data_IF_783338742275
#
_entry.id   IF_783338742275
#
_cell.length_a   1.000
_cell.length_b   1.000
_cell.length_c   1.000
_cell.angle_alpha   90.00
_cell.angle_beta   90.00
_cell.angle_gamma   90.00
#
_symmetry.space_group_name_H-M   'P 1'
#
loop_
_entity.id
_entity.type
_entity.pdbx_description
1 polymer ?
#
# COMPACT_ATOMS: atom_id res chain seq x y z
N UNK A 1 5.35 6.57 -40.01
CA UNK A 1 4.43 7.69 -39.48
C UNK A 1 4.33 7.67 -38.00
N UNK A 2 4.31 7.51 -37.41
CA UNK A 2 4.07 6.96 -35.95
C UNK A 2 3.16 7.74 -35.50
N UNK A 3 1.66 7.75 -35.09
CA UNK A 3 0.87 8.75 -34.65
C UNK A 3 1.28 8.75 -32.71
N UNK A 4 1.41 9.78 -32.63
CA UNK A 4 1.60 10.17 -31.62
C UNK A 4 -0.08 10.16 -30.87
N UNK A 5 0.14 9.43 -30.13
CA UNK A 5 -1.46 9.63 -29.23
C UNK A 5 -1.48 10.81 -29.06
N UNK A 6 -2.74 11.67 -29.00
CA UNK A 6 -2.95 12.93 -28.42
C UNK A 6 -3.25 12.59 -26.83
N UNK A 7 -2.36 12.51 -25.76
CA UNK A 7 -2.18 12.92 -24.48
C UNK A 7 -3.39 14.06 -23.87
N UNK A 8 -4.51 13.19 -23.50
CA UNK A 8 -5.40 13.81 -22.98
C UNK A 8 -4.89 15.04 -21.94
N UNK A 9 -4.76 15.98 -21.73
CA UNK A 9 -4.37 16.84 -20.71
C UNK A 9 -5.78 16.92 -19.91
N UNK A 10 -7.03 16.36 -19.69
CA UNK A 10 -8.01 16.57 -19.21
C UNK A 10 -7.76 15.30 -17.94
N UNK A 11 -6.91 14.28 -18.28
CA UNK A 11 -7.06 13.07 -17.40
C UNK A 11 -6.09 13.02 -16.06
N UNK A 12 -5.04 14.53 -16.04
CA UNK A 12 -4.72 14.44 -14.93
C UNK A 12 -4.61 16.13 -14.52
N UNK A 13 -5.36 16.30 -13.48
CA UNK A 13 -5.98 17.59 -13.09
C UNK A 13 -5.52 17.77 -11.47
N UNK A 14 -5.39 18.98 -11.11
CA UNK A 14 -5.43 19.39 -9.79
C UNK A 14 -6.47 18.97 -9.06
N UNK A 15 -6.53 18.31 -7.94
CA UNK A 15 -7.37 18.18 -6.68
C UNK A 15 -6.89 18.34 -5.23
N UNK A 16 -7.50 19.12 -5.04
CA UNK A 16 -7.20 20.13 -3.69
C UNK A 16 -7.29 18.77 -2.40
N UNK A 17 -8.61 17.86 -2.40
CA UNK A 17 -8.59 17.14 -1.53
C UNK A 17 -9.77 16.24 -2.34
N UNK A 18 -9.35 14.91 -2.55
CA UNK A 18 -10.17 13.68 -2.57
C UNK A 18 -10.23 13.06 -1.45
N UNK A 19 -11.18 12.69 -0.94
CA UNK A 19 -12.12 11.71 -0.02
C UNK A 19 -13.04 10.98 -0.54
N UNK A 20 -12.57 9.39 -0.43
CA UNK A 20 -13.73 8.47 -1.01
C UNK A 20 -13.59 6.93 -0.25
N UNK A 21 -15.11 7.12 -0.07
CA UNK A 21 -15.29 5.72 0.77
C UNK A 21 -16.49 4.42 -0.07
N UNK A 22 -15.60 3.57 -0.78
CA UNK A 22 -16.12 3.15 -1.82
C UNK A 22 -16.73 1.44 -1.11
N UNK A 23 -17.92 1.29 -1.11
CA UNK A 23 -18.90 -0.38 -0.42
C UNK A 23 -19.56 -0.30 -1.01
N UNK A 24 -19.73 0.37 -2.23
CA UNK A 24 -20.59 -0.71 -3.49
C UNK A 24 -20.03 -0.31 -4.88
N UNK A 25 -20.37 -1.12 -6.02
CA UNK A 25 -20.13 -1.15 -6.81
C UNK A 25 -20.57 0.04 -7.81
N UNK A 26 -21.69 0.70 -7.81
CA UNK A 26 -22.46 2.19 -8.11
C UNK A 26 -21.02 3.23 -7.64
N UNK A 27 -20.83 3.07 -6.20
CA UNK A 27 -20.05 4.30 -6.04
C UNK A 27 -18.51 3.78 -6.51
N UNK A 28 -17.70 2.46 -6.75
CA UNK A 28 -16.54 2.07 -7.57
C UNK A 28 -17.16 2.55 -8.68
N UNK A 29 -17.99 2.84 -9.43
CA UNK A 29 -17.95 3.21 -11.09
C UNK A 29 -18.09 4.57 -11.07
N UNK A 30 -18.87 5.47 -10.49
CA UNK A 30 -19.32 6.83 -9.82
C UNK A 30 -17.49 6.98 -9.16
N UNK A 31 -16.63 6.61 -9.13
CA UNK A 31 -15.67 6.98 -8.43
C UNK A 31 -14.61 6.76 -9.61
N UNK A 32 -14.80 5.89 -10.61
CA UNK A 32 -13.96 5.77 -11.70
C UNK A 32 -14.05 6.69 -12.93
N UNK A 33 -15.35 7.13 -12.43
CA UNK A 33 -15.95 7.88 -13.94
C UNK A 33 -15.37 9.38 -13.27
N UNK A 34 -15.24 9.61 -12.21
CA UNK A 34 -14.53 10.93 -12.07
C UNK A 34 -12.55 10.95 -12.58
N UNK A 35 -12.88 11.93 -13.54
CA UNK A 35 -11.67 12.94 -14.13
C UNK A 35 -10.49 13.01 -13.23
N UNK A 36 -9.45 12.61 -13.40
CA UNK A 36 -8.20 13.11 -13.34
C UNK A 36 -7.48 12.37 -12.27
N UNK A 37 -8.37 10.76 -12.17
CA UNK A 37 -7.54 9.69 -11.40
C UNK A 37 -7.12 8.64 -12.72
N UNK A 38 -5.37 8.65 -12.44
CA UNK A 38 -4.78 8.12 -13.13
C UNK A 38 -5.10 6.36 -13.59
N UNK A 39 -6.07 5.76 -12.52
CA UNK A 39 -6.17 4.34 -12.85
C UNK A 39 -7.89 4.10 -12.40
N UNK A 40 -8.31 3.04 -13.00
CA UNK A 40 -9.66 2.25 -13.07
C UNK A 40 -9.63 1.35 -11.66
N UNK A 41 -10.41 1.16 -10.33
CA UNK A 41 -10.36 0.58 -9.29
C UNK A 41 -11.55 -0.76 -9.63
N UNK A 42 -11.38 -2.09 -9.00
CA UNK A 42 -12.10 -3.09 -9.76
C UNK A 42 -12.02 -3.74 -8.53
N UNK A 43 -12.84 -5.16 -8.13
CA UNK A 43 -12.89 -6.04 -7.04
C UNK A 43 -11.91 -7.03 -7.52
N UNK A 44 -11.30 -7.77 -6.22
CA UNK A 44 -11.31 -8.67 -6.29
C UNK A 44 -12.30 -9.69 -6.41
N UNK A 45 -12.39 -10.99 -6.81
CA UNK A 45 -13.80 -11.96 -6.76
C UNK A 45 -14.86 -11.74 -5.52
N UNK A 46 -15.72 -11.39 -6.33
CA UNK A 46 -17.23 -11.82 -5.45
C UNK A 46 -17.21 -11.06 -3.74
N UNK A 47 -16.39 -10.30 -3.19
CA UNK A 47 -16.65 -9.06 -2.29
C UNK A 47 -17.30 -8.05 -2.59
N UNK A 48 -17.94 -7.50 -1.46
CA UNK A 48 -18.50 -6.10 -1.82
C UNK A 48 -17.24 -5.11 -1.77
N UNK A 49 -17.08 -4.27 -2.17
CA UNK A 49 -15.81 -3.27 -2.20
C UNK A 49 -16.00 -2.68 -0.34
N UNK A 50 -14.85 -2.60 -0.22
CA UNK A 50 -14.50 -1.92 0.73
C UNK A 50 -13.16 -1.00 0.74
N UNK A 51 -13.09 0.20 0.24
CA UNK A 51 -11.87 0.71 -0.50
C UNK A 51 -12.24 1.94 0.48
N UNK A 52 -10.94 3.14 0.95
CA UNK A 52 -11.19 4.36 1.48
C UNK A 52 -9.68 4.75 1.10
N UNK A 53 -10.16 6.03 0.42
CA UNK A 53 -9.27 6.82 -0.43
C UNK A 53 -9.15 8.01 -0.07
N UNK A 54 -7.88 8.66 0.61
CA UNK A 54 -7.81 9.91 0.70
C UNK A 54 -6.65 10.30 0.35
N UNK A 55 -6.11 11.75 -0.06
CA UNK A 55 -5.33 12.29 -0.72
C UNK A 55 -6.12 13.96 -1.51
N UNK A 56 -3.98 14.50 -2.14
CA UNK A 56 -4.46 15.47 -3.04
C UNK A 56 -3.73 15.15 -4.17
N UNK A 57 -3.87 15.80 -4.97
CA UNK A 57 -3.35 15.53 -6.60
C UNK A 57 -2.98 17.56 -7.10
N UNK A 58 -1.91 17.56 -7.02
CA UNK A 58 -1.60 18.61 -7.86
C UNK A 58 -1.23 18.34 -9.82
N UNK A 59 -0.68 19.29 -9.93
CA UNK A 59 0.02 19.26 -11.23
C UNK A 59 1.16 18.39 -12.00
N UNK A 60 2.28 18.56 -10.34
CA UNK A 60 3.21 17.81 -10.59
C UNK A 60 3.10 16.14 -9.32
N UNK A 61 2.25 16.26 -8.41
CA UNK A 61 2.16 15.68 -7.63
C UNK A 61 1.06 14.87 -7.70
N UNK A 62 0.91 14.10 -6.94
CA UNK A 62 -0.49 13.63 -6.10
C UNK A 62 0.47 12.70 -4.88
N UNK A 63 -0.68 12.76 -3.96
CA UNK A 63 -0.18 11.97 -2.63
C UNK A 63 -1.42 11.62 -2.00
N UNK A 64 -1.35 9.93 -1.58
CA UNK A 64 -2.67 8.97 -1.74
C UNK A 64 -2.60 8.24 -0.38
N UNK A 65 -2.91 8.15 0.33
CA UNK A 65 -3.50 6.93 1.34
C UNK A 65 -4.61 6.11 0.97
N UNK A 66 -4.27 4.64 1.19
CA UNK A 66 -5.32 4.32 0.75
C UNK A 66 -5.32 2.98 1.67
N UNK A 67 -6.85 2.97 1.91
CA UNK A 67 -6.85 1.35 2.71
C UNK A 67 -8.15 0.04 2.33
N UNK A 68 -8.00 -0.74 2.02
CA UNK A 68 -9.10 -1.63 1.88
C UNK A 68 -9.20 -2.82 2.51
N UNK A 69 -10.48 -3.12 3.13
CA UNK A 69 -10.28 -4.27 3.52
C UNK A 69 -10.64 -5.73 2.68
N UNK A 70 -11.49 -5.16 1.99
CA UNK A 70 -11.75 -6.54 0.62
C UNK A 70 -10.60 -6.81 -0.41
N UNK A 71 -9.55 -5.95 -0.77
CA UNK A 71 -8.45 -5.94 -1.95
C UNK A 71 -9.23 -4.71 -2.32
N UNK A 72 -8.31 -4.73 -4.10
CA UNK A 72 -8.91 -4.34 -4.83
C UNK A 72 -7.49 -4.78 -5.85
N UNK A 73 -8.42 -4.30 -7.40
CA UNK A 73 -7.41 -4.60 -8.39
C UNK A 73 -7.45 -2.96 -8.96
N UNK A 74 -6.14 -2.51 -9.38
CA UNK A 74 -6.26 -1.10 -10.73
C UNK A 74 -5.62 -1.18 -11.75
N UNK A 75 -6.18 -0.69 -12.66
CA UNK A 75 -5.58 -0.85 -14.40
C UNK A 75 -5.15 0.86 -14.77
N UNK A 76 -4.19 0.86 -15.38
CA UNK A 76 -4.12 2.38 -15.69
C UNK A 76 -5.51 2.72 -17.06
N UNK A 77 -5.77 3.88 -16.76
CA UNK A 77 -6.80 4.58 -17.70
C UNK A 77 -6.18 4.88 -18.88
N UNK A 78 -5.32 5.44 -18.67
CA UNK A 78 -3.97 5.44 -20.22
C UNK A 78 -2.20 5.29 -19.97
N UNK A 79 -2.03 5.62 -21.39
CA UNK A 79 -0.64 4.95 -21.06
C UNK A 79 0.00 6.43 -21.03
N UNK A 80 0.89 6.91 -19.56
CA UNK A 80 1.27 8.03 -18.68
C UNK A 80 2.49 7.87 -18.17
N UNK A 81 3.35 8.84 -18.24
CA UNK A 81 4.93 8.73 -18.25
C UNK A 81 4.35 9.37 -16.45
N UNK A 82 4.41 8.32 -15.87
CA UNK A 82 4.02 8.37 -14.84
C UNK A 82 5.00 7.03 -13.52
N UNK A 83 5.47 7.85 -12.56
CA UNK A 83 6.36 7.30 -11.49
C UNK A 83 5.23 6.90 -10.11
N UNK A 84 4.35 5.73 -9.69
CA UNK A 84 3.99 5.84 -8.81
C UNK A 84 5.22 5.00 -7.31
N UNK A 85 4.85 5.81 -5.80
CA UNK A 85 5.62 5.71 -4.83
C UNK A 85 4.76 4.69 -3.96
N UNK A 86 4.85 3.62 -3.15
CA UNK A 86 4.23 3.42 -2.14
C UNK A 86 4.76 3.01 -1.15
N UNK A 87 4.55 2.87 0.02
CA UNK A 87 4.73 2.31 1.09
C UNK A 87 4.16 1.47 1.88
N UNK A 88 3.98 0.44 1.93
CA UNK A 88 2.72 -0.54 2.35
C UNK A 88 2.96 -0.29 3.88
N UNK A 89 1.78 0.00 4.42
CA UNK A 89 1.72 -0.19 5.99
C UNK A 89 0.64 -1.48 6.50
N UNK A 90 -0.04 -2.10 5.87
CA UNK A 90 -0.30 -3.25 5.62
C UNK A 90 -0.91 -4.13 4.82
N UNK A 91 -1.26 -5.74 4.45
CA UNK A 91 -1.43 -6.24 3.69
C UNK A 91 -0.08 -6.24 2.40
N UNK A 92 -0.21 -6.53 1.02
CA UNK A 92 0.40 -6.38 0.08
C UNK A 92 0.00 -6.01 -1.33
N UNK A 93 0.92 -5.37 -2.24
CA UNK A 93 0.54 -4.95 -3.44
C UNK A 93 1.00 -5.60 -4.41
N UNK A 94 1.04 -6.41 -5.73
CA UNK A 94 1.15 -6.72 -6.75
C UNK A 94 1.35 -5.77 -8.02
N UNK A 95 2.59 -5.71 -8.27
CA UNK A 95 2.54 -5.02 -9.94
C UNK A 95 2.99 -5.83 -10.80
N UNK A 96 1.54 -6.08 -12.06
CA UNK A 96 1.82 -6.86 -13.03
C UNK A 96 2.26 -6.00 -14.26
N UNK A 97 3.54 -6.38 -14.63
CA UNK A 97 4.46 -5.79 -16.26
C UNK A 97 4.10 -6.53 -17.49
N UNK A 98 4.37 -6.26 -18.22
CA UNK A 98 4.40 -6.94 -19.52
C UNK A 98 5.17 -8.21 -19.60
N UNK A 99 6.76 -7.93 -18.47
CA UNK A 99 7.45 -8.42 -18.67
C UNK A 99 8.07 -9.47 -17.44
N UNK A 100 7.07 -8.68 -16.20
CA UNK A 100 7.25 -9.87 -14.81
C UNK A 100 6.40 -9.28 -13.66
N UNK A 101 6.65 -9.02 -12.55
CA UNK A 101 5.73 -9.07 -11.30
C UNK A 101 6.80 -8.58 -10.32
N UNK A 102 6.32 -7.18 -9.69
CA UNK A 102 6.93 -6.92 -8.15
C UNK A 102 5.56 -6.74 -7.18
N UNK A 103 6.18 -7.43 -5.90
CA UNK A 103 5.51 -7.51 -5.04
C UNK A 103 5.63 -6.52 -3.59
N UNK A 104 5.07 -5.32 -3.19
CA UNK A 104 5.44 -4.56 -2.20
C UNK A 104 4.77 -5.26 -1.09
N UNK A 105 5.59 -5.17 0.48
CA UNK A 105 4.87 -6.14 1.07
C UNK A 105 5.69 -4.69 2.41
N UNK A 106 4.92 -4.79 3.66
CA UNK A 106 4.98 -3.77 4.63
C UNK A 106 6.36 -3.71 5.21
N UNK A 107 7.73 -4.16 4.51
CA UNK A 107 8.69 -3.82 5.58
C UNK A 107 9.58 -2.93 3.91
N UNK A 108 8.70 -2.87 2.93
CA UNK A 108 9.12 -2.14 1.64
C UNK A 108 8.51 -1.26 1.27
N UNK A 109 9.30 -0.55 0.51
CA UNK A 109 8.66 0.41 -0.59
C UNK A 109 8.70 0.30 -1.66
N UNK A 110 7.91 0.78 -2.98
CA UNK A 110 7.96 0.23 -4.19
C UNK A 110 7.83 1.54 -4.97
N UNK A 111 8.43 1.60 -5.77
CA UNK A 111 8.57 2.66 -7.38
C UNK A 111 8.55 1.96 -8.19
N UNK A 112 7.94 2.35 -8.89
CA UNK A 112 7.16 1.62 -10.09
C UNK A 112 6.61 3.04 -11.19
N UNK A 113 7.06 2.57 -12.27
CA UNK A 113 6.68 3.04 -13.59
C UNK A 113 5.24 2.62 -14.35
N UNK A 114 4.31 3.66 -15.06
CA UNK A 114 2.97 3.41 -15.56
C UNK A 114 3.57 2.16 -16.66
N UNK A 115 4.65 2.97 -17.27
CA UNK A 115 5.07 2.08 -18.23
C UNK A 115 5.15 0.57 -18.80
N UNK A 116 3.97 -0.18 -19.77
CA UNK A 116 4.53 -1.86 -19.21
C UNK A 116 3.52 -1.86 -18.23
N UNK A 117 2.86 -1.40 -17.07
CA UNK A 117 1.93 -2.03 -15.81
C UNK A 117 0.74 -1.95 -16.64
N UNK A 118 0.49 -3.34 -16.62
CA UNK A 118 -1.09 -3.93 -17.15
C UNK A 118 -2.21 -4.44 -15.51
N UNK A 119 -1.83 -4.24 -14.35
CA UNK A 119 -2.54 -4.26 -13.20
C UNK A 119 -1.38 -4.57 -12.35
N UNK A 120 -2.43 -3.49 -10.86
CA UNK A 120 -2.26 -3.57 -9.16
C UNK A 120 -3.15 -4.39 -8.75
N UNK A 121 -2.67 -5.37 -8.22
CA UNK A 121 -3.33 -6.10 -7.18
C UNK A 121 -3.01 -5.85 -5.54
N UNK A 122 -4.08 -5.05 -4.80
CA UNK A 122 -3.96 -5.02 -3.75
C UNK A 122 -4.53 -6.52 -2.67
N UNK A 123 -4.18 -6.99 -2.06
CA UNK A 123 -4.67 -8.10 -0.94
C UNK A 123 -5.93 -7.34 -0.25
N UNK A 124 -6.69 -8.23 0.28
CA UNK A 124 -7.77 -7.67 1.80
C UNK A 124 -6.63 -7.45 2.98
N UNK A 125 -7.18 -6.39 3.97
CA UNK A 125 -6.54 -5.58 4.62
C UNK A 125 -5.06 -4.91 4.09
N UNK A 126 -5.26 -4.64 2.80
CA UNK A 126 -4.47 -3.49 2.24
C UNK A 126 -4.45 -2.15 3.10
N UNK A 127 -3.35 -1.70 3.04
CA UNK A 127 -3.04 -0.14 3.72
C UNK A 127 -1.49 0.10 2.89
N UNK A 128 -1.71 1.51 2.17
CA UNK A 128 -0.59 2.44 1.91
C UNK A 128 -0.94 3.78 1.93
N UNK A 129 0.39 4.13 2.28
CA UNK A 129 0.43 5.90 2.01
C UNK A 129 1.47 5.94 0.45
N UNK A 130 1.38 7.26 -0.13
CA UNK A 130 2.09 6.89 -1.59
C UNK A 130 2.14 7.84 -2.20
N UNK A 131 2.45 8.57 -3.46
CA UNK A 131 1.92 9.27 -4.21
C UNK A 131 2.68 8.77 -6.19
N UNK A 132 1.86 9.29 -6.73
CA UNK A 132 2.18 9.29 -8.10
C UNK A 132 3.04 11.03 -8.29
N UNK A 133 4.14 10.54 -9.28
CA UNK A 133 5.01 11.89 -9.70
C UNK A 133 5.06 11.56 -11.53
N UNK A 134 5.07 12.79 -12.25
CA UNK A 134 5.48 12.80 -13.60
C UNK A 134 6.84 12.91 -13.62
N UNK A 135 7.45 11.69 -14.77
CA UNK A 135 8.98 11.70 -14.63
C UNK A 135 9.99 12.66 -15.32
N UNK A 136 8.94 13.67 -16.00
CA UNK A 136 9.19 14.83 -16.33
C UNK A 136 9.93 15.64 -14.75
N UNK A 137 8.91 15.59 -13.99
CA UNK A 137 9.18 16.39 -12.75
C UNK A 137 10.38 15.71 -11.96
N UNK A 138 10.29 14.42 -12.04
CA UNK A 138 11.88 13.53 -11.47
C UNK A 138 13.26 14.07 -12.53
N UNK A 139 13.10 14.36 -13.61
CA UNK A 139 14.09 14.32 -14.90
C UNK A 139 14.40 16.07 -14.27
N UNK A 140 13.62 17.02 -14.05
CA UNK A 140 14.15 18.18 -13.98
C UNK A 140 14.37 18.19 -12.63
N UNK A 141 13.98 17.36 -11.39
CA UNK A 141 14.80 17.38 -10.12
C UNK A 141 16.25 17.18 -10.38
N UNK A 142 16.57 16.14 -10.78
CA UNK A 142 18.15 14.96 -11.05
C UNK A 142 18.50 16.71 -11.70
N UNK A 143 18.03 16.89 -13.21
CA UNK A 143 19.04 18.19 -13.32
C UNK A 143 19.59 19.49 -12.37
N UNK A 144 18.45 19.68 -11.72
CA UNK A 144 18.81 20.57 -10.73
C UNK A 144 19.60 20.01 -9.76
N UNK A 145 19.54 19.24 -9.41
CA UNK A 145 20.71 17.80 -8.25
C UNK A 145 21.90 17.62 -8.95
N UNK A 146 21.98 17.40 -10.28
CA UNK A 146 23.38 17.05 -10.81
C UNK A 146 24.30 18.45 -11.93
N UNK A 147 23.17 19.82 -12.07
CA UNK A 147 23.69 20.49 -12.57
C UNK A 147 24.18 20.51 -14.24
N UNK A 148 23.53 19.00 -14.16
CA UNK A 148 23.99 18.86 -15.98
C UNK A 148 22.92 19.21 -16.48
N UNK A 149 22.61 19.15 -17.90
CA UNK A 149 21.61 18.98 -19.17
C UNK A 149 20.62 17.86 -18.75
N UNK A 150 19.97 17.89 -19.82
CA UNK A 150 18.74 16.91 -19.85
C UNK A 150 18.86 15.46 -19.92
N UNK A 151 19.88 14.86 -19.28
CA UNK A 151 20.36 13.09 -18.62
C UNK A 151 18.97 13.37 -17.93
N UNK A 152 18.36 12.05 -18.46
CA UNK A 152 17.11 11.39 -17.42
C UNK A 152 18.40 10.96 -16.39
N UNK A 153 17.13 10.55 -15.05
CA UNK A 153 17.87 10.09 -13.95
C UNK A 153 18.50 8.48 -13.84
N UNK A 154 19.58 8.04 -13.50
CA UNK A 154 19.44 6.64 -12.95
C UNK A 154 18.57 6.06 -12.87
N UNK A 155 18.52 4.43 -13.42
CA UNK A 155 17.45 4.05 -13.36
C UNK A 155 17.29 3.46 -11.85
N UNK A 156 15.83 3.10 -11.16
CA UNK A 156 15.82 3.66 -9.43
C UNK A 156 14.89 1.70 -9.77
N UNK A 157 15.58 1.52 -8.03
CA UNK A 157 15.34 -0.18 -7.77
C UNK A 157 13.61 0.14 -8.11
N UNK A 158 12.90 -1.04 -8.05
CA UNK A 158 11.53 -1.27 -8.10
C UNK A 158 11.03 -1.54 -6.31
N UNK A 159 12.09 -1.84 -5.22
CA UNK A 159 11.60 -1.81 -4.67
C UNK A 159 12.65 -1.74 -3.62
N UNK A 160 12.38 -0.88 -2.25
CA UNK A 160 13.35 -0.60 -1.55
C UNK A 160 13.22 -0.97 0.41
N UNK A 161 14.12 -1.41 0.58
CA UNK A 161 13.69 -1.82 2.02
C UNK A 161 13.20 -0.40 2.57
N UNK A 162 12.77 -0.81 3.99
CA UNK A 162 11.89 0.33 4.95
C UNK A 162 13.01 0.36 6.08
N UNK A 163 14.38 -0.47 5.80
CA UNK A 163 15.55 -0.46 6.89
C UNK A 163 16.32 0.71 6.44
N UNK A 164 16.18 1.05 5.37
CA UNK A 164 17.01 2.02 4.81
C UNK A 164 16.58 3.48 5.76
N UNK A 165 17.60 3.80 6.34
CA UNK A 165 17.74 5.29 6.97
C UNK A 165 16.84 6.50 6.02
N UNK A 166 17.59 6.83 4.75
CA UNK A 166 17.10 7.93 4.11
C UNK A 166 15.29 7.13 3.23
N UNK A 167 14.77 5.89 3.23
CA UNK A 167 13.90 5.44 3.11
C UNK A 167 12.14 5.93 3.76
N UNK A 168 13.15 5.55 5.22
CA UNK A 168 12.27 6.07 6.36
C UNK A 168 12.09 7.52 6.16
N UNK A 169 13.02 7.98 6.53
CA UNK A 169 12.56 9.53 6.42
C UNK A 169 11.84 10.07 4.82
N UNK A 170 12.22 9.65 4.24
CA UNK A 170 10.74 10.30 2.68
C UNK A 170 9.25 9.55 3.37
N UNK A 171 9.55 8.03 3.81
CA UNK A 171 8.55 7.80 4.32
C UNK A 171 7.80 8.87 5.50
N UNK A 172 8.73 9.25 6.07
CA UNK A 172 8.20 9.96 7.25
C UNK A 172 7.66 11.61 6.99
N UNK A 173 8.28 12.21 6.10
CA UNK A 173 8.44 13.16 5.48
C UNK A 173 6.58 13.07 4.76
N UNK A 174 6.54 12.14 3.84
CA UNK A 174 5.01 11.66 3.09
C UNK A 174 4.07 11.82 3.76
N UNK A 175 4.03 11.56 5.22
CA UNK A 175 3.13 10.68 6.27
C UNK A 175 2.83 12.28 6.59
N UNK A 176 3.94 12.93 7.43
CA UNK A 176 3.63 14.97 7.86
C UNK A 176 3.18 15.38 6.91
N UNK A 177 3.31 15.24 5.68
CA UNK A 177 2.56 16.15 4.68
C UNK A 177 1.41 15.62 4.24
N UNK A 178 1.15 14.06 4.27
CA UNK A 178 -0.20 13.83 4.47
C UNK A 178 -1.49 14.37 5.36
N UNK A 179 -0.73 14.59 6.36
CA UNK A 179 -1.58 14.87 7.89
C UNK A 179 -1.79 15.98 7.57
N UNK A 180 -0.73 17.12 7.37
CA UNK A 180 -1.26 18.32 6.72
C UNK A 180 -2.14 18.85 6.23
N UNK A 181 -2.50 18.19 4.71
CA UNK A 181 -2.80 18.29 3.77
C UNK A 181 -4.48 18.20 4.19
N UNK A 182 -4.65 17.37 5.44
CA UNK A 182 -6.25 17.46 5.77
C UNK A 182 -6.78 18.51 6.14
N UNK A 183 -6.00 19.70 6.84
CA UNK A 183 -6.49 20.83 6.79
C UNK A 183 -7.14 21.80 6.32
N UNK A 184 -7.90 22.86 6.54
CA UNK A 184 -8.55 23.52 6.16
C UNK A 184 -7.74 24.57 5.12
N UNK A 185 -8.11 24.11 3.96
CA UNK A 185 -7.30 24.91 2.67
C UNK A 185 -7.43 26.20 2.28
N UNK A 186 -6.67 27.12 3.02
CA UNK A 186 -6.66 28.17 1.97
C UNK A 186 -5.91 28.98 1.09
N UNK A 187 -6.41 29.44 0.26
CA UNK A 187 -6.25 29.89 -0.62
C UNK A 187 -4.86 29.84 -1.17
N UNK A 188 -4.22 29.17 -1.89
CA UNK A 188 -2.23 29.76 -2.68
C UNK A 188 -1.41 29.05 -1.77
N UNK A 189 -1.50 27.63 -0.86
CA UNK A 189 -0.45 27.85 -0.33
C UNK A 189 0.90 27.19 -1.13
N UNK A 190 1.68 28.65 -1.09
CA UNK A 190 2.91 28.15 -1.89
C UNK A 190 3.65 27.39 -1.37
N UNK A 191 3.63 27.13 -0.44
CA UNK A 191 5.04 26.22 0.56
C UNK A 191 4.54 24.17 -0.40
N UNK A 192 3.50 23.89 -1.03
CA UNK A 192 3.11 22.73 -1.82
C UNK A 192 4.27 22.69 -2.33
N UNK A 193 4.46 23.14 -3.67
CA UNK A 193 5.41 23.17 -4.69
C UNK A 193 6.68 22.92 -4.06
N UNK A 194 6.95 23.35 -3.02
CA UNK A 194 8.45 23.77 -2.50
C UNK A 194 8.20 22.11 -1.80
N UNK A 195 8.04 21.72 -0.91
CA UNK A 195 7.77 20.65 -0.54
C UNK A 195 7.48 19.25 -1.01
N UNK A 196 6.59 19.35 -2.60
CA UNK A 196 6.78 18.44 -3.73
C UNK A 196 8.45 18.45 -4.48
N UNK A 197 8.63 19.70 -4.19
CA UNK A 197 10.03 19.21 -5.20
C UNK A 197 11.22 19.16 -4.16
N UNK A 198 11.00 19.63 -2.62
CA UNK A 198 12.25 18.54 -2.13
C UNK A 198 11.81 17.21 -1.70
N UNK A 199 10.80 16.79 -1.99
CA UNK A 199 10.17 15.57 -1.48
C UNK A 199 11.19 14.38 -3.31
N UNK A 200 11.09 15.19 -4.57
CA UNK A 200 11.85 14.89 -5.25
C UNK A 200 13.29 14.78 -5.46
N UNK A 201 13.72 15.40 -5.35
CA UNK A 201 15.27 15.67 -4.34
C UNK A 201 15.80 14.44 -3.59
N UNK A 202 14.67 14.46 -2.41
CA UNK A 202 14.46 13.25 -1.00
C UNK A 202 14.52 11.67 -1.57
N UNK A 203 13.63 11.81 -2.89
CA UNK A 203 13.75 10.28 -3.90
C UNK A 203 14.78 10.09 -4.75
N UNK A 204 15.11 11.15 -5.41
CA UNK A 204 16.46 10.74 -6.06
C UNK A 204 17.49 10.54 -5.27
N UNK A 205 17.89 11.37 -4.16
CA UNK A 205 19.04 10.74 -2.92
C UNK A 205 19.28 9.80 -2.41
N UNK A 206 18.00 9.25 -1.87
CA UNK A 206 17.81 8.43 -0.91
C UNK A 206 17.31 7.12 -1.59
N UNK A 207 16.69 6.72 -2.78
CA UNK A 207 16.10 5.72 -3.37
C UNK A 207 17.51 4.81 -4.17
N UNK A 208 17.07 3.59 -3.65
CA UNK A 208 18.41 2.73 -4.46
C UNK A 208 18.56 2.75 -5.81
N UNK A 209 19.35 2.36 -6.62
CA UNK A 209 19.46 2.71 -7.95
C UNK A 209 19.48 0.98 -8.27
N UNK A 210 19.01 1.20 -9.60
CA UNK A 210 18.95 -0.19 -10.23
C UNK A 210 20.52 -0.61 -10.57
N UNK A 211 21.28 -1.64 -9.97
CA UNK A 211 22.32 -2.01 -10.60
C UNK A 211 22.08 -2.80 -11.35
N UNK A 212 22.67 -2.52 -12.85
CA UNK A 212 22.73 -2.87 -14.19
C UNK A 212 23.74 -4.11 -14.37
N UNK A 213 23.59 -5.10 -14.56
CA UNK A 213 21.66 -6.68 -14.43
C UNK A 213 23.02 -7.67 -14.29
N UNK A 214 22.02 -8.66 -13.55
CA UNK A 214 22.40 -10.01 -13.50
C UNK A 214 21.12 -10.23 -14.09
N UNK A 215 20.79 -11.52 -14.79
CA UNK A 215 19.80 -11.80 -15.65
C UNK A 215 18.87 -12.20 -14.27
N UNK A 216 17.42 -11.57 -14.62
CA UNK A 216 16.44 -11.63 -13.18
C UNK A 216 15.84 -12.86 -13.19
N UNK A 217 15.99 -13.95 -13.69
CA UNK A 217 15.94 -15.45 -12.86
C UNK A 217 15.06 -15.93 -11.42
N UNK A 218 16.01 -14.78 -10.66
CA UNK A 218 16.24 -15.53 -9.66
C UNK A 218 15.39 -14.74 -8.55
N UNK A 219 15.08 -13.43 -8.98
CA UNK A 219 14.21 -12.93 -8.22
C UNK A 219 12.71 -12.96 -7.71
N UNK A 220 12.10 -13.33 -8.63
CA UNK A 220 10.28 -13.41 -8.66
C UNK A 220 10.19 -14.58 -8.09
N UNK A 221 10.78 -15.97 -8.06
CA UNK A 221 10.32 -17.75 -7.23
C UNK A 221 10.43 -17.06 -6.13
N UNK A 222 11.57 -16.44 -5.02
CA UNK A 222 11.19 -16.09 -3.98
C UNK A 222 10.09 -15.49 -3.83
N UNK A 223 9.48 -14.28 -4.39
CA UNK A 223 8.74 -13.37 -3.78
C UNK A 223 7.15 -14.41 -3.77
N UNK A 224 7.14 -14.78 -5.04
CA UNK A 224 5.74 -15.57 -5.59
C UNK A 224 5.44 -16.60 -4.10
N UNK A 225 6.60 -17.14 -4.11
CA UNK A 225 6.22 -18.05 -2.71
C UNK A 225 6.00 -17.64 -1.68
N UNK A 226 6.45 -16.46 -1.08
CA UNK A 226 6.05 -15.07 -0.11
C UNK A 226 4.76 -15.08 -0.52
N UNK A 227 4.52 -14.54 -1.41
CA UNK A 227 3.10 -14.11 -1.35
C UNK A 227 1.97 -15.71 -1.12
N UNK A 228 2.47 -16.48 -2.14
CA UNK A 228 1.44 -17.86 -2.16
C UNK A 228 1.38 -18.05 -0.36
N UNK A 229 1.96 -18.41 0.64
CA UNK A 229 2.02 -18.27 1.64
C UNK A 229 1.15 -16.65 2.91
N UNK A 230 1.34 -15.92 2.00
CA UNK A 230 0.48 -14.64 2.77
C UNK A 230 -1.15 -14.93 2.34
N UNK A 231 -0.94 -15.28 0.90
CA UNK A 231 -2.71 -15.64 0.71
C UNK A 231 -3.09 -16.70 1.38
N UNK A 232 -2.40 -17.83 1.57
CA UNK A 232 -2.81 -18.82 2.73
C UNK A 232 -2.98 -18.24 3.71
N UNK A 233 -2.48 -18.19 4.26
CA UNK A 233 -2.31 -17.20 5.47
C UNK A 233 -3.60 -16.21 5.52
N UNK A 234 -3.80 -15.82 4.79
CA UNK A 234 -5.26 -14.64 4.91
C UNK A 234 -6.79 -15.45 5.01
N UNK A 235 -6.63 -16.53 3.91
CA UNK A 235 -7.89 -17.76 3.55
C UNK A 235 -8.06 -18.45 4.57
N UNK A 236 -6.77 -18.37 5.47
CA UNK A 236 -7.30 -18.89 6.68
C UNK A 236 -7.36 -18.53 8.34
N UNK A 237 -7.21 -17.50 8.09
CA UNK A 237 -6.91 -16.85 8.92
C UNK A 237 -8.08 -17.05 10.54
N UNK A 238 -9.28 -17.85 10.53
CA UNK A 238 -10.58 -18.19 10.95
C UNK A 238 -9.76 -19.42 11.59
N UNK A 239 -8.99 -20.37 11.05
CA UNK A 239 -8.82 -21.40 11.01
C UNK A 239 -7.48 -22.26 12.31
N UNK A 240 -7.43 -23.41 12.56
CA UNK A 240 -6.18 -23.67 12.68
C UNK A 240 -4.94 -23.89 11.53
N UNK A 241 -3.99 -22.91 11.78
CA UNK A 241 -2.88 -22.61 11.02
C UNK A 241 -1.52 -23.48 11.59
N UNK A 242 -1.19 -24.17 11.06
CA UNK A 242 0.13 -24.18 11.10
C UNK A 242 1.52 -23.84 10.02
N UNK A 243 2.62 -23.97 10.73
CA UNK A 243 3.86 -23.29 9.77
C UNK A 243 4.06 -23.85 8.46
N UNK A 244 3.37 -25.85 8.80
CA UNK A 244 3.88 -26.86 7.49
C UNK A 244 3.06 -26.99 6.39
N UNK A 245 1.27 -26.28 6.91
CA UNK A 245 0.68 -26.37 5.81
C UNK A 245 0.93 -24.88 5.26
N UNK A 246 1.00 -23.87 5.88
CA UNK A 246 1.93 -22.45 4.85
C UNK A 246 2.86 -23.00 4.35
N UNK A 247 4.06 -23.19 4.61
CA UNK A 247 5.19 -23.80 4.03
C UNK A 247 4.66 -24.57 2.38
N UNK A 248 3.77 -25.83 2.60
CA UNK A 248 3.29 -26.49 1.86
C UNK A 248 2.71 -25.62 0.78
N UNK A 249 1.66 -25.03 1.04
CA UNK A 249 1.14 -24.32 0.33
C UNK A 249 1.79 -22.83 -0.66
N UNK A 250 3.23 -22.73 0.34
CA UNK A 250 4.04 -21.50 -0.79
C UNK A 250 5.20 -22.80 -1.16
N UNK A 251 5.08 -24.42 -1.34
CA UNK A 251 5.95 -24.69 -1.72
C UNK A 251 7.93 -24.90 -1.81
N UNK A 252 7.85 -24.34 0.02
CA UNK A 252 8.91 -24.56 0.49
C UNK A 252 8.86 -25.18 2.12
N UNK A 253 10.04 -25.21 2.32
CA UNK A 253 10.39 -25.80 3.49
C UNK A 253 9.72 -25.22 4.85
N UNK A 254 9.63 -25.32 6.25
CA UNK A 254 9.22 -24.51 7.46
C UNK A 254 10.48 -23.27 7.73
N UNK A 255 11.92 -24.06 7.35
CA UNK A 255 12.98 -23.43 7.59
C UNK A 255 13.39 -22.15 6.85
N UNK A 256 12.88 -22.45 5.27
CA UNK A 256 12.84 -21.26 3.97
C UNK A 256 11.71 -20.29 4.43
N UNK A 257 10.56 -20.98 4.60
CA UNK A 257 9.61 -20.31 4.92
C UNK A 257 9.76 -19.12 6.08
N UNK A 258 10.29 -19.22 7.57
CA UNK A 258 10.73 -18.38 8.71
C UNK A 258 11.54 -17.77 7.94
N UNK A 259 12.98 -18.10 7.05
CA UNK A 259 13.78 -17.12 7.33
C UNK A 259 13.29 -15.90 6.09
N UNK A 260 12.28 -16.67 4.98
CA UNK A 260 11.98 -15.76 4.06
C UNK A 260 10.94 -14.59 4.42
N UNK A 261 10.46 -15.10 5.26
CA UNK A 261 8.99 -14.32 6.05
C UNK A 261 9.87 -13.21 7.26
N UNK A 262 11.04 -13.85 7.52
CA UNK A 262 11.72 -12.49 8.52
C UNK A 262 12.24 -11.43 7.65
N UNK A 263 13.04 -12.06 6.23
CA UNK A 263 13.69 -11.19 5.12
C UNK A 263 12.71 -9.96 4.66
N UNK A 264 11.44 -10.82 4.26
CA UNK A 264 10.30 -10.28 3.30
C UNK A 264 9.60 -9.27 4.09
N UNK A 265 9.21 -10.05 5.42
CA UNK A 265 7.87 -9.17 5.96
C UNK A 265 9.26 -8.52 7.46
N UNK A 266 9.74 -8.56 7.86
CA UNK A 266 10.75 -7.79 9.43
C UNK A 266 10.03 -8.75 10.24
N UNK A 267 9.23 -9.64 10.25
CA UNK A 267 8.95 -10.29 11.41
C UNK A 267 8.48 -12.31 11.28
N UNK A 268 8.72 -12.92 12.34
CA UNK A 268 7.80 -14.25 11.79
C UNK A 268 6.77 -14.79 11.06
N UNK A 269 6.18 -15.62 10.94
CA UNK A 269 5.17 -15.86 10.05
C UNK A 269 4.02 -15.93 11.12
N UNK A 270 4.55 -16.88 12.39
CA UNK A 270 3.52 -16.35 13.46
C UNK A 270 3.54 -15.44 14.07
N UNK A 271 3.80 -14.14 14.60
CA UNK A 271 3.72 -12.86 14.89
C UNK A 271 2.74 -12.35 13.92
N UNK A 272 3.01 -12.47 12.20
CA UNK A 272 2.34 -11.80 11.56
C UNK A 272 1.37 -12.61 11.83
N UNK A 273 0.61 -13.74 12.13
CA UNK A 273 -0.66 -14.45 12.27
C UNK A 273 -1.33 -13.95 13.01
N UNK A 274 -0.49 -13.75 14.47
CA UNK A 274 -1.50 -12.97 15.57
C UNK A 274 -1.71 -11.38 15.23
N UNK A 275 -1.12 -10.60 14.40
CA UNK A 275 -1.09 -9.24 14.47
C UNK A 275 -2.32 -9.23 13.05
N UNK A 276 -2.22 -10.22 12.34
CA UNK A 276 -3.42 -10.15 11.30
C UNK A 276 -5.08 -10.58 12.18
N UNK A 277 -4.88 -11.48 13.05
CA UNK A 277 -6.28 -11.88 13.79
C UNK A 277 -6.21 -10.76 14.71
N UNK A 278 -6.07 -10.21 15.43
CA UNK A 278 -5.56 -8.90 16.05
C UNK A 278 -6.33 -7.97 15.23
N UNK A 279 -6.24 -7.77 13.88
CA UNK A 279 -6.74 -6.51 13.23
C UNK A 279 -7.96 -7.06 13.23
N UNK A 280 -8.40 -8.32 12.71
CA UNK A 280 -9.75 -8.82 12.54
C UNK A 280 -10.95 -8.87 14.27
N UNK A 281 -10.18 -9.26 15.26
CA UNK A 281 -10.98 -8.77 16.66
C UNK A 281 -11.36 -7.02 16.24
N UNK A 282 -10.06 -6.47 16.04
CA UNK A 282 -10.81 -4.76 16.14
C UNK A 282 -11.63 -4.38 15.21
N UNK A 283 -11.47 -4.89 14.15
CA UNK A 283 -12.61 -5.01 13.05
C UNK A 283 -13.88 -4.94 13.73
N UNK A 284 -14.22 -6.07 14.01
CA UNK A 284 -15.23 -7.04 14.40
C UNK A 284 -15.76 -5.90 16.14
N UNK A 285 -14.81 -5.56 16.87
CA UNK A 285 -15.15 -4.91 17.66
C UNK A 285 -15.59 -3.18 17.51
N UNK A 286 -15.39 -2.70 16.21
CA UNK A 286 -15.51 -1.58 15.61
C UNK A 286 -16.84 -1.36 14.95
N UNK A 287 -17.07 -2.49 14.08
CA UNK A 287 -18.34 -2.75 13.58
C UNK A 287 -19.59 -2.46 14.32
N UNK A 288 -20.46 -1.56 13.61
CA UNK A 288 -22.01 -1.38 13.88
C UNK A 288 -22.51 -2.06 13.97
N UNK A 289 -23.51 -2.92 14.63
CA UNK A 289 -24.22 -4.21 14.78
C UNK A 289 -23.50 -5.28 15.72
N UNK A 290 -22.24 -5.18 15.97
CA UNK A 290 -21.39 -6.43 16.01
C UNK A 290 -21.51 -6.71 17.76
N UNK A 291 -22.85 -5.88 18.71
CA UNK A 291 -22.90 -6.08 20.08
C UNK A 291 -23.58 -7.29 20.52
N UNK A 292 -23.77 -8.29 19.46
CA UNK A 292 -24.52 -9.64 20.40
C UNK A 292 -23.43 -10.04 20.72
N UNK A 293 -22.50 -10.43 20.48
CA UNK A 293 -21.13 -11.73 20.61
C UNK A 293 -20.14 -10.35 22.03
N UNK A 294 -19.73 -11.21 23.45
CA UNK A 294 -18.68 -10.77 24.18
C UNK A 294 -17.44 -10.82 23.12
N UNK A 295 -16.44 -10.14 24.03
CA UNK A 295 -14.99 -9.65 23.20
C UNK A 295 -14.64 -11.24 23.82
N UNK A 296 -14.97 -12.03 24.35
CA UNK A 296 -14.23 -13.77 24.62
C UNK A 296 -14.44 -14.17 23.23
N UNK A 297 -15.89 -13.91 22.95
CA UNK A 297 -16.80 -14.85 22.22
C UNK A 297 -15.55 -14.63 20.48
N UNK A 298 -15.64 -13.10 20.43
CA UNK A 298 -14.91 -12.20 19.38
C UNK A 298 -13.50 -12.81 19.43
N UNK A 299 -12.39 -13.01 20.30
CA UNK A 299 -11.15 -13.31 20.33
C UNK A 299 -11.30 -14.69 20.48
N UNK A 300 -11.91 -15.57 20.54
CA UNK A 300 -12.34 -16.84 20.32
C UNK A 300 -12.33 -16.90 19.21
N UNK A 301 -13.00 -16.33 17.93
CA UNK A 301 -13.32 -16.83 17.10
C UNK A 301 -12.27 -16.55 16.06
N UNK A 302 -11.24 -15.47 16.16
CA UNK A 302 -9.67 -15.28 16.01
C UNK A 302 -8.81 -16.19 16.23
N UNK A 303 -9.31 -17.17 17.05
CA UNK A 303 -8.23 -18.10 17.41
C UNK A 303 -7.33 -18.10 18.68
N UNK A 304 -7.98 -16.89 19.63
CA UNK A 304 -7.71 -16.22 20.98
C UNK A 304 -8.13 -17.32 22.23
N UNK A 305 -7.00 -18.25 22.58
CA UNK A 305 -7.47 -18.83 23.67
C UNK A 305 -7.51 -18.44 25.29
N UNK A 306 -6.24 -17.70 25.54
CA UNK A 306 -5.96 -17.55 26.53
C UNK A 306 -6.32 -15.52 26.88
N UNK A 307 -7.40 -15.34 27.62
CA UNK A 307 -8.14 -13.62 27.73
C UNK A 307 -6.90 -12.83 28.30
N UNK A 308 -6.11 -13.03 28.99
CA UNK A 308 -4.94 -12.82 29.17
C UNK A 308 -3.58 -12.02 28.86
N UNK A 309 -3.49 -13.05 27.51
CA UNK A 309 -2.17 -12.91 27.07
C UNK A 309 -3.21 -12.34 25.43
N UNK A 310 -4.13 -12.44 24.99
CA UNK A 310 -4.86 -11.70 23.97
C UNK A 310 -5.23 -9.70 24.49
N UNK A 311 -5.82 -9.88 25.73
CA UNK A 311 -5.20 -8.39 26.48
C UNK A 311 -4.29 -7.67 26.49
N UNK A 312 -2.71 -8.08 26.35
CA UNK A 312 -2.09 -7.79 26.36
C UNK A 312 -1.43 -7.53 25.12
N UNK A 313 -1.38 -7.90 24.20
CA UNK A 313 -1.12 -8.14 22.64
C UNK A 313 -1.84 -7.31 21.78
N UNK A 314 -3.59 -7.28 22.41
CA UNK A 314 -4.12 -6.03 21.79
C UNK A 314 -4.06 -4.65 22.44
N UNK A 315 -3.47 -4.33 23.56
CA UNK A 315 -2.99 -3.29 23.71
C UNK A 315 -1.66 -2.51 23.47
N UNK A 316 -1.14 -3.98 23.15
CA UNK A 316 0.41 -3.03 22.65
C UNK A 316 -0.03 -2.91 21.54
N UNK A 317 -0.58 -3.15 20.32
CA UNK A 317 -1.10 -2.72 18.69
C UNK A 317 -1.74 -1.48 18.74
N UNK A 318 -2.92 -1.61 20.03
CA UNK A 318 -4.01 -0.04 19.56
C UNK A 318 -3.79 0.77 20.72
N UNK A 319 -3.06 0.51 21.31
CA UNK A 319 -2.83 1.64 22.77
C UNK A 319 -3.87 1.44 23.74
N UNK A 320 -4.82 0.60 23.73
CA UNK A 320 -6.36 0.07 24.52
C UNK A 320 -6.77 -0.90 24.71
N UNK A 321 -7.44 -0.43 25.39
CA UNK A 321 -8.00 -2.29 25.50
C UNK A 321 -8.72 -2.05 24.57
N UNK A 322 -9.15 -3.97 24.38
CA UNK A 322 -10.44 -4.44 24.27
C UNK A 322 -12.02 -3.74 24.25
N UNK A 323 -12.11 -3.53 25.32
CA UNK A 323 -13.31 -3.14 26.32
C UNK A 323 -12.98 -1.71 25.65
N UNK A 324 -12.42 -0.66 25.60
CA UNK A 324 -12.22 0.51 25.66
C UNK A 324 -13.01 0.77 23.98
N UNK A 325 -12.12 -0.03 22.73
CA UNK A 325 -12.66 -0.29 21.46
C UNK A 325 -13.89 -0.37 21.44
N UNK A 326 -14.23 -1.42 21.78
CA UNK A 326 -15.50 -1.55 22.05
C UNK A 326 -17.11 -0.29 22.73
N UNK A 327 -16.44 0.04 23.34
CA UNK A 327 -16.99 1.61 24.32
C UNK A 327 -17.39 2.50 23.38
N UNK A 328 -16.00 2.72 22.73
CA UNK A 328 -15.85 4.10 22.30
C UNK A 328 -16.44 3.95 20.14
N UNK A 329 -16.53 2.49 20.10
CA UNK A 329 -17.39 2.15 18.79
C UNK A 329 -18.77 2.50 19.15
N UNK A 330 -19.79 2.34 20.05
CA UNK A 330 -21.24 2.64 20.37
C UNK A 330 -21.27 4.11 21.02
N UNK A 331 -20.08 4.64 20.92
CA UNK A 331 -20.67 5.90 20.97
C UNK A 331 -21.53 6.99 20.12
N UNK A 332 -22.64 7.54 20.31
CA UNK A 332 -22.89 8.49 19.11
C UNK A 332 -21.94 9.52 18.73
N UNK A 333 -21.63 10.07 17.56
CA UNK A 333 -20.74 10.99 17.01
C UNK A 333 -21.88 12.11 16.71
#
# INVERSE_FOLDING_TARGET
MSGLAQRDPAAWRSQDRIVARIGSLRQLQLFNDRGGIAVNFDILRSAAPDIRIAGSQSETFSLWETASASGFVTKPKFDADLVTIRFVTSGSIAYRYRAGEAIGLPSHATLVGFEDLREVQASSGFGAIGGTIPVAALTAANAALTGGGDRGFAPLAPIAAMTTPGVQMLFCTLRQIHAHSHGPSRRGNLIVPLIQEILSYQLLSVWPKRDMPAPQESQDVPLRRIRAALDYIEAHLSDPLTLADIAAAAGISVRSLQDRFRQAIGQTPVQFIIDRRLRKVHHDLTARGGATLSIAEVAARWGFVHMSDFGQRYRRLYGCAPSETRRDAGRPR
#
